data_IF_300060461175
#
_entry.id   IF_300060461175
#
_cell.length_a   1.000
_cell.length_b   1.000
_cell.length_c   1.000
_cell.angle_alpha   90.00
_cell.angle_beta   90.00
_cell.angle_gamma   90.00
#
_symmetry.space_group_name_H-M   'P 1'
#
loop_
_entity.id
_entity.type
_entity.pdbx_description
1 polymer ?
#
# COMPACT_ATOMS: atom_id res chain seq x y z
N UNK A 1 -11.38 -31.07 44.52
CA UNK A 1 -12.78 -30.60 44.61
C UNK A 1 -13.33 -29.70 43.63
N UNK A 2 -13.17 -29.75 42.45
CA UNK A 2 -14.44 -30.50 41.64
C UNK A 2 -15.63 -29.28 42.07
N UNK A 3 -16.09 -28.57 41.05
CA UNK A 3 -17.68 -28.12 40.48
C UNK A 3 -17.79 -27.04 40.50
N UNK A 4 -18.64 -27.11 38.96
CA UNK A 4 -18.99 -25.46 38.47
C UNK A 4 -20.06 -25.05 39.45
N UNK A 5 -20.86 -22.96 39.15
CA UNK A 5 -21.87 -23.71 38.68
C UNK A 5 -22.47 -21.39 39.48
N UNK A 6 -22.81 -20.14 38.70
CA UNK A 6 -24.13 -19.98 38.28
C UNK A 6 -24.06 -19.01 37.73
N UNK A 7 -24.50 -18.84 36.29
CA UNK A 7 -25.01 -17.71 35.31
C UNK A 7 -25.61 -16.85 35.67
N UNK A 8 -25.59 -15.48 35.86
CA UNK A 8 -27.04 -14.98 35.11
C UNK A 8 -26.18 -13.51 34.13
N UNK A 9 -26.37 -13.34 32.88
CA UNK A 9 -26.26 -12.16 31.58
C UNK A 9 -27.61 -11.68 32.04
N UNK A 10 -27.66 -10.40 32.45
CA UNK A 10 -28.69 -9.77 31.73
C UNK A 10 -28.61 -8.83 30.99
N UNK A 11 -29.11 -8.97 29.53
CA UNK A 11 -29.17 -8.03 28.45
C UNK A 11 -30.55 -7.06 28.49
N UNK A 12 -30.65 -5.87 28.18
CA UNK A 12 -31.67 -5.03 28.16
C UNK A 12 -31.84 -4.83 27.01
N UNK A 13 -33.06 -5.54 26.30
CA UNK A 13 -33.84 -5.69 25.03
C UNK A 13 -34.61 -4.53 25.13
N UNK A 14 -34.19 -3.30 23.98
CA UNK A 14 -35.13 -2.44 23.35
C UNK A 14 -34.31 -2.03 21.85
N UNK A 15 -34.55 -2.77 20.99
CA UNK A 15 -34.41 -2.46 19.28
C UNK A 15 -35.46 -2.75 18.89
N UNK A 16 -36.69 -3.04 18.81
CA UNK A 16 -37.82 -3.15 17.67
C UNK A 16 -39.01 -2.01 17.69
N UNK A 17 -38.87 -1.14 17.26
CA UNK A 17 -40.18 -0.44 16.46
C UNK A 17 -39.83 1.07 16.21
N UNK A 18 -38.51 0.44 14.92
CA UNK A 18 -38.32 1.76 13.95
C UNK A 18 -38.11 1.45 12.11
N UNK A 19 -38.85 0.46 11.77
CA UNK A 19 -38.15 0.18 10.63
C UNK A 19 -39.41 -0.46 9.96
N UNK A 20 -40.47 0.21 9.92
CA UNK A 20 -42.17 -0.22 9.46
C UNK A 20 -42.83 0.66 9.21
N UNK A 21 -42.70 1.92 9.06
CA UNK A 21 -43.06 2.85 8.72
C UNK A 21 -42.94 3.87 7.22
N UNK A 22 -41.95 3.87 6.14
CA UNK A 22 -41.29 4.31 5.25
C UNK A 22 -41.19 3.44 4.05
N UNK A 23 -42.23 2.60 3.83
CA UNK A 23 -42.15 1.96 2.45
C UNK A 23 -43.68 1.71 1.84
N UNK A 24 -44.39 3.44 1.56
CA UNK A 24 -45.24 3.22 0.40
C UNK A 24 -46.04 4.69 0.25
N UNK A 25 -44.77 5.40 -0.37
CA UNK A 25 -45.54 6.48 -0.94
C UNK A 25 -44.75 7.14 -2.05
N UNK A 26 -44.64 6.15 -3.41
CA UNK A 26 -45.42 6.64 -4.78
C UNK A 26 -44.80 7.55 -5.45
N UNK A 27 -44.36 6.88 -6.68
CA UNK A 27 -44.25 7.11 -8.18
C UNK A 27 -44.89 8.19 -8.42
N UNK A 28 -44.47 9.64 -9.29
CA UNK A 28 -45.21 10.04 -10.33
C UNK A 28 -43.52 10.36 -11.12
N UNK A 29 -44.20 10.28 -12.66
CA UNK A 29 -43.41 10.80 -13.81
C UNK A 29 -43.24 12.58 -13.77
N UNK A 30 -41.97 12.72 -14.48
CA UNK A 30 -41.72 13.94 -15.16
C UNK A 30 -40.06 13.07 -15.71
N UNK A 31 -40.39 13.76 -17.18
CA UNK A 31 -39.65 13.92 -17.96
C UNK A 31 -39.64 15.12 -18.00
N UNK A 32 -38.12 16.12 -18.49
CA UNK A 32 -38.58 17.61 -18.57
C UNK A 32 -36.73 17.71 -18.39
N UNK A 33 -36.45 18.20 -19.98
CA UNK A 33 -35.12 19.17 -20.22
C UNK A 33 -34.30 19.29 -19.23
N UNK A 34 -33.34 19.23 -19.74
CA UNK A 34 -31.81 20.50 -19.44
C UNK A 34 -31.86 22.26 -19.50
N UNK A 35 -31.07 22.32 -18.49
CA UNK A 35 -30.24 23.32 -18.85
C UNK A 35 -29.34 23.18 -17.93
N UNK A 36 -28.12 23.19 -18.79
CA UNK A 36 -26.48 23.35 -18.48
C UNK A 36 -26.65 24.60 -17.23
N UNK A 37 -25.56 24.17 -16.02
CA UNK A 37 -24.38 24.65 -16.05
C UNK A 37 -23.47 23.66 -14.88
N UNK A 38 -22.42 23.72 -15.30
CA UNK A 38 -21.28 22.75 -14.44
C UNK A 38 -20.88 23.47 -13.18
N UNK A 39 -20.49 22.76 -12.03
CA UNK A 39 -18.99 23.30 -10.78
C UNK A 39 -19.26 22.07 -10.11
N UNK A 40 -18.58 21.06 -9.52
CA UNK A 40 -17.12 21.42 -9.77
C UNK A 40 -16.99 19.97 -9.78
N UNK A 41 -16.14 19.33 -10.77
CA UNK A 41 -15.21 18.53 -10.67
C UNK A 41 -13.97 18.91 -10.08
N UNK A 42 -14.13 18.58 -8.78
CA UNK A 42 -12.56 18.51 -8.15
C UNK A 42 -12.41 16.95 -9.00
N UNK A 43 -11.58 17.13 -9.87
CA UNK A 43 -10.63 16.61 -10.34
C UNK A 43 -9.92 16.17 -9.64
N UNK A 44 -9.36 14.99 -9.22
CA UNK A 44 -8.27 14.47 -8.81
C UNK A 44 -7.73 14.47 -9.44
N UNK A 45 -6.63 15.29 -9.96
CA UNK A 45 -5.80 14.96 -10.99
C UNK A 45 -4.33 14.48 -10.13
N UNK A 46 -4.75 12.92 -9.84
CA UNK A 46 -3.18 12.23 -9.75
C UNK A 46 -2.84 12.20 -10.59
N UNK A 47 -2.38 13.16 -11.27
CA UNK A 47 -0.94 13.19 -12.18
C UNK A 47 0.61 13.50 -11.84
N UNK A 48 0.49 11.92 -11.20
CA UNK A 48 1.90 11.95 -10.50
C UNK A 48 2.84 11.97 -11.26
N UNK A 49 3.81 12.51 -12.27
CA UNK A 49 4.71 12.71 -13.05
C UNK A 49 5.67 11.86 -11.92
N UNK A 50 5.90 10.57 -12.83
CA UNK A 50 6.15 9.58 -12.31
C UNK A 50 7.79 9.89 -13.59
N UNK A 51 8.83 10.81 -13.13
CA UNK A 51 10.34 10.44 -14.12
C UNK A 51 11.20 9.41 -12.80
N UNK A 52 11.82 8.22 -13.27
CA UNK A 52 12.68 7.61 -12.93
C UNK A 52 13.90 7.44 -13.82
N UNK A 53 15.05 7.72 -13.58
CA UNK A 53 15.90 7.34 -13.93
C UNK A 53 16.06 6.09 -13.41
N UNK A 54 16.15 4.99 -14.10
CA UNK A 54 16.01 3.41 -13.63
C UNK A 54 17.34 2.86 -13.86
N UNK A 55 18.17 3.40 -12.48
CA UNK A 55 19.37 2.40 -12.06
C UNK A 55 18.94 1.12 -11.52
N UNK A 56 19.60 -0.12 -11.72
CA UNK A 56 19.91 -0.86 -11.53
C UNK A 56 20.73 -1.64 -10.94
N UNK A 57 20.94 -2.43 -9.42
CA UNK A 57 21.96 -2.95 -9.13
C UNK A 57 21.48 -4.37 -8.76
N UNK A 58 22.74 -5.56 -8.92
CA UNK A 58 22.57 -6.39 -8.72
C UNK A 58 22.55 -6.79 -7.14
N UNK A 59 21.98 -7.75 -6.41
CA UNK A 59 22.20 -8.44 -5.15
C UNK A 59 23.14 -10.00 -5.48
N UNK A 60 23.98 -9.85 -5.34
CA UNK A 60 25.41 -11.27 -5.13
C UNK A 60 25.02 -11.85 -3.40
N UNK A 61 24.48 -13.43 -3.71
CA UNK A 61 25.05 -13.90 -2.63
C UNK A 61 26.50 -15.27 -2.86
N UNK A 62 27.76 -15.18 -3.00
CA UNK A 62 28.09 -16.20 -3.37
C UNK A 62 28.68 -15.70 -4.67
N UNK A 63 28.41 -15.21 -4.89
CA UNK A 63 28.92 -14.87 -6.84
C UNK A 63 27.78 -15.15 -7.69
N UNK A 64 26.35 -15.73 -7.20
CA UNK A 64 25.13 -15.87 -7.65
C UNK A 64 24.43 -14.33 -7.60
N UNK A 65 23.70 -14.42 -8.69
CA UNK A 65 22.94 -13.06 -8.80
C UNK A 65 21.47 -13.82 -8.11
N UNK A 66 20.97 -13.61 -6.83
CA UNK A 66 20.31 -13.71 -6.09
C UNK A 66 18.77 -12.35 -6.03
N UNK A 67 19.12 -10.89 -6.98
CA UNK A 67 17.80 -10.24 -7.04
C UNK A 67 18.69 -8.96 -7.52
N UNK A 68 17.59 -8.06 -7.62
CA UNK A 68 17.73 -6.83 -8.10
C UNK A 68 17.13 -5.68 -6.97
N UNK A 69 17.81 -4.47 -7.09
CA UNK A 69 17.32 -3.09 -6.64
C UNK A 69 16.74 -2.04 -7.46
N UNK A 70 15.80 -1.41 -7.98
CA UNK A 70 15.64 -0.45 -8.62
C UNK A 70 15.42 0.50 -7.85
N UNK A 71 15.98 1.64 -8.04
CA UNK A 71 15.81 3.62 -7.90
C UNK A 71 14.95 3.89 -8.66
N UNK A 72 13.92 4.99 -7.66
CA UNK A 72 12.50 5.22 -8.41
C UNK A 72 12.86 6.89 -7.58
N UNK A 73 12.38 7.74 -8.00
CA UNK A 73 12.54 9.18 -7.82
C UNK A 73 11.09 9.48 -7.36
N UNK A 74 9.98 9.83 -6.37
CA UNK A 74 8.58 9.93 -5.99
C UNK A 74 8.69 11.35 -5.60
N UNK A 75 8.21 11.78 -6.86
CA UNK A 75 7.52 13.44 -6.46
C UNK A 75 6.11 13.74 -6.24
N UNK A 76 6.01 14.35 -5.12
CA UNK A 76 4.49 14.17 -4.93
C UNK A 76 3.97 16.11 -4.57
N UNK A 77 2.93 16.40 -5.55
CA UNK A 77 2.18 17.63 -5.55
C UNK A 77 1.10 17.91 -5.08
N UNK A 78 1.44 18.50 -3.40
CA UNK A 78 -0.06 18.34 -2.79
C UNK A 78 -0.26 20.18 -2.19
N UNK A 79 -1.05 20.33 -2.42
CA UNK A 79 -1.67 21.93 -1.78
C UNK A 79 -0.40 22.77 -2.23
N UNK A 80 -0.02 22.72 -3.21
CA UNK A 80 1.01 24.15 -3.85
C UNK A 80 2.76 23.43 -3.23
N UNK A 81 3.13 22.34 -2.33
CA UNK A 81 4.29 22.02 -1.98
C UNK A 81 4.36 20.29 -2.62
N UNK A 82 5.71 20.41 -3.44
CA UNK A 82 6.47 19.36 -4.04
C UNK A 82 7.20 18.74 -2.80
N UNK A 83 7.13 17.16 -2.53
CA UNK A 83 7.93 16.82 -1.84
C UNK A 83 8.56 15.24 -3.19
N UNK A 84 10.16 15.69 -3.23
CA UNK A 84 10.75 14.87 -3.67
C UNK A 84 11.25 13.33 -3.04
N UNK A 85 11.17 11.97 -3.36
CA UNK A 85 11.80 11.20 -2.10
C UNK A 85 12.02 9.89 -3.01
N UNK A 86 13.31 9.77 -2.72
CA UNK A 86 13.73 8.37 -3.20
C UNK A 86 13.39 7.20 -2.95
N UNK A 87 12.81 6.08 -3.53
CA UNK A 87 12.36 4.84 -3.23
C UNK A 87 12.82 3.66 -4.20
N UNK A 88 13.37 2.49 -3.03
CA UNK A 88 14.27 1.56 -3.89
C UNK A 88 13.28 0.24 -4.01
N UNK A 89 12.99 -0.32 -4.61
CA UNK A 89 12.23 -1.57 -4.91
C UNK A 89 13.61 -2.92 -4.95
N UNK A 90 12.91 -3.56 -4.12
CA UNK A 90 13.75 -4.97 -4.24
C UNK A 90 12.94 -5.96 -5.00
N UNK A 91 13.74 -7.04 -6.09
CA UNK A 91 13.73 -7.55 -6.74
C UNK A 91 14.15 -9.23 -6.66
N UNK A 92 13.36 -10.05 -6.93
CA UNK A 92 14.00 -11.32 -6.82
C UNK A 92 14.62 -11.46 -8.45
N UNK A 93 15.37 -12.37 -8.57
CA UNK A 93 15.92 -12.72 -9.94
C UNK A 93 15.18 -12.76 -11.27
N UNK A 94 14.40 -12.86 -11.10
CA UNK A 94 12.48 -13.14 -11.72
C UNK A 94 12.45 -11.48 -12.07
N UNK A 95 12.64 -10.68 -11.82
CA UNK A 95 12.40 -9.27 -11.78
C UNK A 95 10.53 -9.37 -11.05
N UNK A 96 10.39 -9.92 -10.18
CA UNK A 96 9.49 -9.97 -9.18
C UNK A 96 9.25 -8.92 -8.38
N UNK A 97 8.65 -7.96 -7.93
CA UNK A 97 9.17 -6.78 -6.75
C UNK A 97 8.61 -8.20 -5.63
N UNK A 98 9.61 -7.79 -4.53
CA UNK A 98 9.41 -8.68 -3.12
C UNK A 98 8.71 -7.35 -1.94
N UNK A 99 9.30 -6.36 -2.63
CA UNK A 99 9.08 -4.92 -1.51
C UNK A 99 10.12 -3.98 -1.82
N UNK A 100 10.22 -2.63 -0.93
CA UNK A 100 10.41 -1.34 -1.37
C UNK A 100 10.99 -0.82 0.46
N UNK A 101 12.08 -0.14 0.05
CA UNK A 101 12.56 1.04 0.99
C UNK A 101 12.77 2.10 0.64
N UNK A 102 12.55 3.15 1.67
CA UNK A 102 12.90 4.68 1.65
C UNK A 102 14.60 4.95 2.27
N UNK A 103 14.72 6.11 1.71
CA UNK A 103 15.92 6.61 2.65
C UNK A 103 15.50 7.04 4.53
N UNK A 104 14.84 7.06 4.93
CA UNK A 104 14.20 7.00 5.86
C UNK A 104 14.10 5.64 6.37
N UNK A 105 14.57 4.87 5.41
CA UNK A 105 14.80 3.10 5.86
C UNK A 105 13.14 2.39 5.79
N UNK A 106 12.53 3.01 5.86
CA UNK A 106 10.86 2.57 5.84
C UNK A 106 10.50 1.19 4.88
N UNK A 107 10.67 0.32 5.74
CA UNK A 107 10.40 -1.03 4.93
C UNK A 107 8.94 -1.98 5.13
N UNK A 108 8.95 -1.91 3.49
CA UNK A 108 7.96 -2.62 3.11
C UNK A 108 8.11 -4.21 2.46
N UNK A 109 7.27 -5.31 2.76
CA UNK A 109 7.27 -6.29 1.53
C UNK A 109 5.77 -6.67 1.34
N UNK A 110 6.03 -7.29 -0.11
CA UNK A 110 5.10 -7.50 -0.65
C UNK A 110 5.00 -9.07 -0.43
N UNK A 111 3.27 -9.31 -0.48
CA UNK A 111 2.57 -10.71 -0.73
C UNK A 111 1.78 -10.70 -1.39
N UNK A 112 1.86 -11.90 -1.76
CA UNK A 112 0.36 -12.40 -3.03
C UNK A 112 -1.10 -11.67 -2.10
N UNK A 113 -1.47 -10.58 -2.75
CA UNK A 113 -2.68 -9.77 -2.48
C UNK A 113 -2.45 -8.44 -1.19
N UNK A 114 -1.13 -8.90 0.19
CA UNK A 114 -0.94 -7.98 0.82
C UNK A 114 0.48 -7.13 1.13
N UNK A 115 0.46 -6.00 1.57
CA UNK A 115 1.77 -5.39 1.84
C UNK A 115 1.82 -4.95 3.57
N UNK A 116 2.92 -5.90 3.37
CA UNK A 116 3.74 -5.70 5.01
C UNK A 116 4.67 -4.20 5.48
N UNK A 117 4.11 -3.68 6.42
CA UNK A 117 5.61 -2.84 6.74
C UNK A 117 6.37 -4.10 7.95
N UNK A 118 7.49 -4.03 7.63
CA UNK A 118 8.50 -4.21 8.17
C UNK A 118 9.18 -4.32 9.37
N UNK A 119 9.08 -2.54 9.32
CA UNK A 119 10.07 -1.56 10.21
C UNK A 119 10.88 -0.57 9.62
N UNK A 120 11.79 0.38 10.06
CA UNK A 120 12.31 1.10 9.92
C UNK A 120 13.80 0.22 10.00
N UNK A 121 14.66 0.48 8.87
CA UNK A 121 16.36 -0.01 8.61
C UNK A 121 17.09 0.44 8.41
N UNK A 122 18.76 -0.13 7.95
CA UNK A 122 19.27 0.64 6.84
C UNK A 122 19.35 -0.16 5.93
N UNK A 123 19.93 0.42 4.64
CA UNK A 123 19.71 -0.15 3.16
C UNK A 123 20.09 -1.80 3.32
N UNK A 124 21.12 -1.98 3.73
CA UNK A 124 21.82 -3.49 3.30
C UNK A 124 20.42 -4.34 4.17
N UNK A 125 19.85 -4.08 5.74
CA UNK A 125 19.42 -4.54 6.43
C UNK A 125 17.73 -4.67 5.77
N UNK A 126 16.99 -3.96 5.67
CA UNK A 126 16.40 -3.67 4.59
C UNK A 126 16.24 -4.67 2.83
N UNK A 127 17.05 -4.94 2.19
CA UNK A 127 17.41 -6.13 1.61
C UNK A 127 17.23 -7.01 2.48
N UNK A 128 18.11 -7.82 3.07
CA UNK A 128 17.66 -8.77 4.25
C UNK A 128 16.25 -9.14 4.67
N UNK A 129 15.35 -8.15 4.85
CA UNK A 129 14.17 -8.34 5.57
C UNK A 129 13.53 -8.36 4.39
N UNK A 130 13.28 -7.80 3.26
CA UNK A 130 12.28 -7.99 2.35
C UNK A 130 12.67 -9.29 1.56
N UNK A 131 13.97 -9.90 1.13
CA UNK A 131 14.31 -11.20 0.58
C UNK A 131 14.77 -12.35 1.16
N UNK A 132 14.72 -11.93 2.66
CA UNK A 132 15.00 -13.02 3.85
C UNK A 132 16.27 -13.86 3.29
N UNK A 133 17.01 -13.24 2.70
CA UNK A 133 18.67 -13.98 2.70
C UNK A 133 19.47 -13.23 3.71
N UNK A 134 19.77 -14.91 4.20
CA UNK A 134 20.94 -14.66 5.35
C UNK A 134 22.43 -14.75 4.61
N UNK A 135 23.50 -14.21 5.48
CA UNK A 135 25.20 -13.88 5.20
C UNK A 135 24.83 -13.23 4.51
N UNK A 136 26.48 -12.90 3.48
CA UNK A 136 27.19 -11.84 3.09
C UNK A 136 26.21 -11.40 1.89
N UNK A 137 26.04 -10.36 1.46
CA UNK A 137 25.37 -9.74 0.51
C UNK A 137 26.42 -9.24 -0.49
N UNK A 138 26.43 -9.24 -1.50
CA UNK A 138 27.61 -8.09 -2.14
C UNK A 138 26.74 -7.20 -3.49
N UNK A 139 26.79 -6.02 -3.52
CA UNK A 139 25.88 -5.31 -4.40
C UNK A 139 26.61 -4.59 -5.75
N UNK A 140 26.13 -4.79 -6.85
CA UNK A 140 27.37 -4.68 -7.83
C UNK A 140 26.17 -3.82 -8.84
N UNK A 141 26.96 -2.94 -9.15
CA UNK A 141 25.96 -1.77 -9.93
C UNK A 141 26.08 -2.42 -11.55
N UNK A 142 24.47 -1.96 -12.44
CA UNK A 142 24.40 -2.26 -13.40
C UNK A 142 23.54 -3.50 -13.55
N UNK A 143 23.21 -4.39 -14.77
CA UNK A 143 22.30 -5.81 -15.18
C UNK A 143 23.83 -6.61 -15.63
N UNK A 144 24.80 -6.19 -15.94
CA UNK A 144 25.75 -6.70 -17.01
C UNK A 144 26.78 -6.94 -16.51
#
# INVERSE_FOLDING_TARGET
>A
MSGLSKNRFSVPTTIVALVLGLLLLSTVIGCGTTPTSPDSTTSASSSAIEVGDERYTRILQQGEIVGYIGKKVVTVVAGGTTTTSEQFNVYDSGFQILGTYDEAGATYRFTRGNTKKLGNFSPEHSIRQITGIEGIIELKEGLQ
#
